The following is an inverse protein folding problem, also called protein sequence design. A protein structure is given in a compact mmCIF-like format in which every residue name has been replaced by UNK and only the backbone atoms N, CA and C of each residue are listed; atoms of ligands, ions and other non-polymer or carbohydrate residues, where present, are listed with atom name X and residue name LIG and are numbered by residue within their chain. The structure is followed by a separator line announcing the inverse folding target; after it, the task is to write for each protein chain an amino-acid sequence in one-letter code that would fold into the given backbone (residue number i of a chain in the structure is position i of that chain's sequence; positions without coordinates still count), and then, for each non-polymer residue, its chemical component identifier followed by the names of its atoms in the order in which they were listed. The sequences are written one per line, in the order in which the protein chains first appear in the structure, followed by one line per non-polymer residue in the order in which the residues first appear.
data_IF_885051753904
#
_entry.id   IF_885051753904
#
_cell.length_a   1.000
_cell.length_b   1.000
_cell.length_c   1.000
_cell.angle_alpha   90.00
_cell.angle_beta   90.00
_cell.angle_gamma   90.00
#
_symmetry.space_group_name_H-M   'P 1'
#
loop_
_entity.id
_entity.type
_entity.pdbx_description
1 polymer ?
#
# COMPACT_ATOMS: atom_id res chain seq x y z
N UNK A 1 -5.01 -27.52 -1.38
CA UNK A 1 -4.09 -26.66 -0.61
C UNK A 1 -4.89 -25.40 0.23
N UNK A 2 -6.05 -25.81 0.94
CA UNK A 2 -6.94 -24.39 1.19
C UNK A 2 -6.25 -23.40 2.25
N UNK A 3 -6.18 -22.35 1.78
CA UNK A 3 -5.69 -21.21 2.70
C UNK A 3 -6.56 -20.37 3.51
N UNK A 4 -6.26 -20.22 4.59
CA UNK A 4 -6.86 -19.40 5.57
C UNK A 4 -6.95 -18.13 5.91
N UNK A 5 -8.28 -17.67 4.76
CA UNK A 5 -8.19 -16.21 4.46
C UNK A 5 -8.30 -14.64 5.28
N UNK A 6 -8.82 -15.44 6.45
CA UNK A 6 -8.73 -14.24 7.09
C UNK A 6 -7.25 -14.07 7.82
N UNK A 7 -6.84 -15.34 8.48
CA UNK A 7 -4.84 -14.89 8.82
C UNK A 7 -4.21 -14.42 8.05
N UNK A 8 -4.01 -15.17 6.30
CA UNK A 8 -3.63 -14.39 5.19
C UNK A 8 -3.75 -13.02 5.47
N UNK A 9 -5.01 -12.47 5.21
CA UNK A 9 -4.93 -10.95 5.39
C UNK A 9 -4.97 -10.17 6.58
N UNK A 10 -4.68 -10.85 7.74
CA UNK A 10 -4.47 -9.93 8.89
C UNK A 10 -3.02 -9.82 8.40
N UNK A 11 -2.55 -11.09 8.40
CA UNK A 11 -0.67 -11.12 7.77
C UNK A 11 -0.21 -9.80 7.20
N UNK A 12 -1.17 -9.72 5.87
CA UNK A 12 -1.01 -8.47 5.14
C UNK A 12 -1.04 -7.45 5.02
N UNK A 13 -1.80 -7.50 6.09
CA UNK A 13 -3.06 -5.99 6.70
C UNK A 13 -1.19 -5.10 7.39
N UNK A 14 -0.85 -6.25 8.41
CA UNK A 14 0.09 -5.76 9.27
C UNK A 14 1.45 -5.43 8.42
N UNK A 15 1.71 -6.55 7.25
CA UNK A 15 2.91 -6.38 6.33
C UNK A 15 2.92 -5.02 5.87
N UNK A 16 1.83 -3.96 5.03
CA UNK A 16 1.51 -3.36 4.26
C UNK A 16 1.04 -1.87 5.41
N UNK A 17 0.78 -1.98 6.38
CA UNK A 17 1.06 -0.87 7.50
C UNK A 17 3.01 -0.77 7.67
N UNK A 18 3.48 -1.76 8.15
CA UNK A 18 4.86 -1.88 8.09
C UNK A 18 5.61 -1.47 7.32
N UNK A 19 5.52 -2.06 5.59
CA UNK A 19 6.23 -1.06 4.21
C UNK A 19 5.73 0.38 4.63
N UNK A 20 4.05 0.41 4.50
CA UNK A 20 3.88 1.78 4.58
C UNK A 20 4.82 3.16 5.63
N UNK A 21 4.85 2.44 6.67
CA UNK A 21 5.69 3.30 7.67
C UNK A 21 7.50 3.55 7.10
N UNK A 22 7.34 2.17 6.68
CA UNK A 22 9.26 2.46 6.25
C UNK A 22 8.84 3.45 4.71
N UNK A 23 7.96 3.18 3.82
CA UNK A 23 8.23 4.10 2.86
C UNK A 23 7.77 5.60 2.99
N UNK A 24 6.96 6.04 4.13
CA UNK A 24 6.80 6.92 4.57
C UNK A 24 7.95 7.79 5.08
N UNK A 25 8.94 6.96 6.07
CA UNK A 25 10.22 7.40 6.17
C UNK A 25 11.18 7.90 5.56
N UNK A 26 11.10 6.81 4.26
CA UNK A 26 12.07 7.29 2.95
C UNK A 26 11.71 8.88 2.36
N UNK A 27 10.36 8.98 2.22
CA UNK A 27 9.60 10.48 1.58
C UNK A 27 10.31 11.51 2.77
N UNK A 28 10.42 11.06 3.76
CA UNK A 28 10.72 12.38 4.62
C UNK A 28 12.42 12.35 4.73
N UNK A 29 13.03 11.55 4.29
CA UNK A 29 14.47 11.58 3.55
C UNK A 29 14.59 12.31 2.35
N UNK A 30 14.09 11.54 1.40
CA UNK A 30 14.64 12.02 -0.18
C UNK A 30 12.80 11.80 -1.01
N UNK A 31 12.43 13.13 -0.86
CA UNK A 31 11.36 13.62 -1.33
C UNK A 31 11.40 13.20 -2.87
N UNK A 32 11.86 14.39 -3.34
CA UNK A 32 12.57 14.04 -4.88
C UNK A 32 12.48 12.92 -5.32
N UNK A 33 13.54 12.06 -4.90
CA UNK A 33 13.22 10.43 -4.90
C UNK A 33 12.63 9.84 -5.32
N UNK A 34 11.66 9.95 -4.30
CA UNK A 34 10.45 9.53 -3.85
C UNK A 34 9.48 9.73 -4.91
N UNK A 35 9.26 11.05 -5.62
CA UNK A 35 8.24 11.47 -5.92
C UNK A 35 8.67 10.77 -7.78
N UNK A 36 9.92 11.36 -8.22
CA UNK A 36 10.02 10.14 -9.63
C UNK A 36 9.54 8.90 -9.50
N UNK A 37 9.83 8.10 -8.37
CA UNK A 37 9.30 6.66 -8.28
C UNK A 37 7.78 6.71 -8.79
N UNK A 38 6.84 6.97 -8.03
CA UNK A 38 5.74 7.50 -7.81
C UNK A 38 5.18 8.10 -9.83
N UNK A 39 6.06 8.88 -10.29
CA UNK A 39 5.56 9.30 -11.16
C UNK A 39 6.05 8.22 -12.41
N UNK A 40 6.62 7.44 -12.64
CA UNK A 40 7.26 6.08 -12.87
C UNK A 40 6.00 5.12 -12.66
N UNK A 41 6.00 4.89 -11.37
CA UNK A 41 4.95 3.48 -10.96
C UNK A 41 3.61 3.77 -11.39
N UNK A 42 3.04 5.06 -11.36
CA UNK A 42 1.99 5.57 -11.77
C UNK A 42 1.47 6.28 -13.18
N UNK A 43 2.72 5.96 -13.83
CA UNK A 43 2.56 6.61 -15.44
C UNK A 43 1.92 8.04 -15.31
N UNK A 44 2.44 8.80 -14.43
CA UNK A 44 1.92 10.43 -14.42
C UNK A 44 3.44 11.28 -13.88
N UNK A 45 3.76 11.38 -15.40
CA UNK A 45 5.06 12.08 -15.42
C UNK A 45 5.21 13.59 -14.80
N UNK A 46 4.27 14.12 -14.77
CA UNK A 46 3.94 15.53 -14.25
C UNK A 46 2.94 15.60 -12.76
N UNK A 47 3.29 14.26 -11.93
CA UNK A 47 2.98 14.10 -10.72
C UNK A 47 3.73 15.12 -9.91
N UNK A 48 4.98 15.12 -9.88
CA UNK A 48 6.03 16.01 -9.11
C UNK A 48 5.85 17.28 -9.32
N UNK A 49 5.15 18.02 -10.36
CA UNK A 49 4.92 19.27 -10.58
C UNK A 49 3.46 19.43 -10.14
N UNK A 50 2.57 18.95 -10.34
CA UNK A 50 1.12 19.73 -9.62
C UNK A 50 1.31 19.43 -8.24
N UNK A 51 2.09 18.30 -7.11
CA UNK A 51 1.59 18.09 -6.14
C UNK A 51 2.58 19.08 -4.73
N UNK A 52 3.77 19.57 -5.76
CA UNK A 52 4.74 20.61 -4.75
C UNK A 52 5.54 19.89 -3.93
N UNK A 53 6.18 20.88 -3.16
CA UNK A 53 6.71 20.41 -2.18
C UNK A 53 6.11 19.63 -1.12
N UNK A 54 5.60 18.30 -1.15
CA UNK A 54 5.02 17.49 -0.05
C UNK A 54 5.75 17.19 1.02
N UNK A 55 4.79 18.00 1.87
CA UNK A 55 5.54 18.01 3.23
C UNK A 55 5.29 16.40 4.31
N UNK A 56 5.48 15.74 4.87
CA UNK A 56 5.06 14.62 5.88
C UNK A 56 3.98 14.97 7.07
N UNK A 57 2.84 14.79 6.58
CA UNK A 57 1.72 15.68 7.69
C UNK A 57 1.80 14.47 8.60
N UNK A 58 1.12 14.35 10.19
CA UNK A 58 0.62 13.09 10.54
C UNK A 58 -0.79 13.12 10.31
N UNK A 59 -1.23 14.19 9.60
CA UNK A 59 -2.47 13.64 8.89
C UNK A 59 -2.70 13.08 6.97
N UNK A 60 -1.57 13.70 7.28
CA UNK A 60 -1.71 12.95 5.42
C UNK A 60 -0.81 11.19 5.52
N UNK A 61 -0.14 11.15 6.58
CA UNK A 61 0.39 10.04 7.55
C UNK A 61 -0.89 8.44 7.37
N UNK A 62 -1.74 9.16 8.00
CA UNK A 62 -2.89 8.55 8.88
C UNK A 62 -3.81 8.44 8.05
N UNK A 63 -4.17 9.55 6.68
CA UNK A 63 -5.38 8.94 5.17
C UNK A 63 -4.77 8.40 4.37
N UNK A 64 -2.94 7.69 4.15
CA UNK A 64 -2.62 6.65 3.40
C UNK A 64 -2.39 6.07 3.79
N UNK A 65 -2.26 5.52 5.32
CA UNK A 65 -1.81 4.45 6.24
C UNK A 65 -3.34 3.47 6.50
N UNK A 66 -4.02 4.25 6.83
CA UNK A 66 -5.80 3.57 7.05
C UNK A 66 -6.19 2.68 5.76
N UNK A 67 -6.56 3.77 4.96
CA UNK A 67 -7.10 3.02 3.80
C UNK A 67 -6.02 1.94 2.95
N UNK A 68 -4.50 2.15 2.96
CA UNK A 68 -3.98 1.07 2.40
C UNK A 68 -4.11 0.25 2.92
N UNK A 69 -4.00 -0.05 4.35
CA UNK A 69 -4.18 -1.31 4.75
C UNK A 69 -5.62 -1.90 5.04
N UNK A 70 -6.27 -1.10 4.80
CA UNK A 70 -7.72 -1.64 4.64
C UNK A 70 -7.82 -2.56 3.38
N UNK A 71 -7.37 -1.54 2.19
CA UNK A 71 -7.33 -1.95 0.96
C UNK A 71 -6.65 -4.01 0.78
N UNK A 72 -5.23 -3.04 1.26
CA UNK A 72 -4.65 -4.59 1.38
C UNK A 72 -4.94 -5.73 2.10
N UNK A 73 -5.55 -5.46 3.02
CA UNK A 73 -6.06 -6.51 4.01
C UNK A 73 -7.29 -7.21 2.90
N UNK A 74 -8.29 -6.34 2.45
CA UNK A 74 -9.35 -6.98 1.38
C UNK A 74 -9.12 -7.58 0.28
N UNK A 75 -7.96 -6.97 -0.13
CA UNK A 75 -7.46 -7.55 -1.75
C UNK A 75 -7.17 -8.95 -1.45
N UNK A 76 -6.39 -8.77 -0.20
CA UNK A 76 -5.64 -10.54 0.11
C UNK A 76 -7.26 -11.11 0.71
N UNK A 77 -8.10 -10.98 1.58
CA UNK A 77 -8.53 -11.85 1.10
C UNK A 77 -10.10 -12.25 0.47
N UNK A 78 -10.01 -11.34 -0.49
CA UNK A 78 -10.66 -12.00 -1.71
C UNK A 78 -10.14 -13.11 -2.73
N UNK A 79 -8.33 -12.39 -3.03
CA UNK A 79 -8.02 -13.59 -3.53
C UNK A 79 -7.78 -14.57 -2.74
N UNK A 80 -7.69 -14.77 -1.59
CA UNK A 80 -7.19 -15.94 -0.75
C UNK A 80 -8.51 -17.31 -0.92
N UNK A 81 -10.17 -16.40 -0.79
CA UNK A 81 -11.59 -16.80 -0.87
C UNK A 81 -11.31 -17.46 -2.49
N UNK A 82 -11.18 -16.81 -3.42
CA UNK A 82 -11.12 -17.03 -4.91
C UNK A 82 -10.02 -18.19 -4.63
N UNK A 83 -9.44 -18.43 -4.49
CA UNK A 83 -8.40 -19.19 -4.36
C UNK A 83 -8.91 -20.74 -4.29
N UNK A 84 -9.67 -20.43 -2.60
CA UNK A 84 -10.31 -21.71 -2.29
C UNK A 84 -11.57 -22.17 -2.94
N UNK A 85 -12.08 -21.40 -3.75
CA UNK A 85 -13.07 -21.77 -4.41
C UNK A 85 -12.21 -22.54 -5.94
N UNK A 86 -11.42 -21.81 -6.52
CA UNK A 86 -10.88 -22.59 -7.85
C UNK A 86 -9.98 -23.52 -7.66
N UNK A 87 -9.30 -24.33 -6.04
CA UNK A 87 -9.23 -25.57 -6.07
C UNK A 87 -10.25 -26.37 -5.34
N UNK A 88 -11.38 -26.29 -5.13
CA UNK A 88 -12.95 -26.90 -4.59
C UNK A 88 -13.48 -27.46 -5.72
N UNK A 89 -13.46 -26.72 -7.42
CA UNK A 89 -13.67 -27.42 -8.27
C UNK A 89 -13.24 -28.45 -8.93
#
# INVERSE_FOLDING_TARGET
MQLNAIKLANAAAVTTGILYVVCTLFVAIAPQFSMTILAGAMHLPSVADALGEMSVTLGGFLLGLIPLVIFGYVAVYLAATLYNRSVKA
#
